data_IF_948534203181
#
_entry.id   IF_948534203181
#
_cell.length_a   1.000
_cell.length_b   1.000
_cell.length_c   1.000
_cell.angle_alpha   90.00
_cell.angle_beta   90.00
_cell.angle_gamma   90.00
#
_symmetry.space_group_name_H-M   'P 1'
#
loop_
_entity.id
_entity.type
_entity.pdbx_description
1 polymer ?
#
# COMPACT_ATOMS: atom_id res chain seq x y z
N UNK A 1 7.00 19.21 -0.44
CA UNK A 1 6.13 18.33 -0.37
C UNK A 1 6.82 16.67 -0.31
N UNK A 2 6.79 16.55 0.60
CA UNK A 2 7.37 15.26 1.05
C UNK A 2 6.36 13.69 0.62
N UNK A 3 6.38 13.23 -0.71
CA UNK A 3 5.64 12.11 -1.23
C UNK A 3 5.41 10.78 -1.05
N UNK A 4 4.64 10.59 -0.30
CA UNK A 4 4.07 8.86 0.27
C UNK A 4 4.55 8.04 -0.80
N UNK A 5 5.74 7.29 -0.46
CA UNK A 5 5.68 6.59 -1.94
C UNK A 5 5.73 5.50 -1.37
N UNK A 6 5.11 4.53 -2.35
CA UNK A 6 4.84 2.92 -2.11
C UNK A 6 5.91 1.94 -1.41
N UNK A 7 7.59 2.49 -1.70
CA UNK A 7 8.78 1.40 -1.33
C UNK A 7 8.73 1.80 0.27
N UNK A 8 8.57 3.50 0.55
CA UNK A 8 8.61 3.68 2.17
C UNK A 8 7.42 3.32 3.05
N UNK A 9 6.37 2.89 2.13
CA UNK A 9 5.37 2.58 2.66
C UNK A 9 5.51 1.33 2.91
N UNK A 10 5.97 0.24 2.20
CA UNK A 10 6.23 -1.16 2.44
C UNK A 10 7.57 -1.54 3.57
N UNK A 11 8.41 -0.63 3.61
CA UNK A 11 9.72 -0.74 4.25
C UNK A 11 9.05 -0.20 5.67
N UNK A 12 8.20 0.78 5.76
CA UNK A 12 7.50 1.09 6.98
C UNK A 12 6.46 -0.13 8.11
N UNK A 13 5.86 -0.38 6.99
CA UNK A 13 5.07 -1.88 7.13
C UNK A 13 6.00 -2.86 7.82
N UNK A 14 6.60 -3.19 7.09
CA UNK A 14 7.45 -4.80 7.24
C UNK A 14 8.30 -4.20 8.31
N UNK A 15 8.91 -3.11 8.35
CA UNK A 15 10.16 -2.34 9.93
C UNK A 15 8.97 -2.81 11.22
N UNK A 16 7.46 -2.28 11.19
CA UNK A 16 6.65 -2.28 12.16
C UNK A 16 5.93 -3.50 12.88
N UNK A 17 5.81 -4.40 11.64
CA UNK A 17 5.48 -6.16 11.75
C UNK A 17 6.36 -7.05 12.14
N UNK A 18 7.76 -6.56 12.14
CA UNK A 18 9.33 -7.47 12.20
C UNK A 18 9.28 -6.75 14.26
N UNK A 19 8.93 -5.85 14.27
CA UNK A 19 8.78 -5.68 15.84
C UNK A 19 7.88 -5.80 16.96
N UNK A 20 6.76 -5.90 15.91
CA UNK A 20 5.88 -6.39 16.75
C UNK A 20 6.46 -8.34 16.85
N UNK A 21 6.52 -8.33 16.29
CA UNK A 21 7.14 -10.22 16.31
C UNK A 21 7.93 -10.62 17.27
N UNK A 22 8.91 -9.40 17.80
CA UNK A 22 9.77 -9.40 18.31
C UNK A 22 9.85 -9.34 19.92
N UNK A 23 8.05 -8.45 19.92
CA UNK A 23 8.10 -7.61 21.33
C UNK A 23 6.92 -9.24 21.82
N UNK A 24 7.11 -9.36 22.89
CA UNK A 24 6.90 -10.54 23.64
C UNK A 24 4.81 -10.37 23.83
N UNK A 25 4.29 -9.11 24.13
CA UNK A 25 3.18 -8.53 24.06
C UNK A 25 2.74 -7.87 22.75
N UNK A 26 3.39 -8.11 21.83
CA UNK A 26 3.14 -7.45 20.87
C UNK A 26 2.83 -5.66 20.72
N UNK A 27 2.24 -4.79 19.88
CA UNK A 27 2.24 -3.61 19.87
C UNK A 27 1.18 -3.32 20.41
N UNK A 28 1.29 -2.43 21.20
CA UNK A 28 -0.13 -1.63 22.00
C UNK A 28 -1.05 -0.61 21.00
N UNK A 29 -2.18 -0.37 21.61
CA UNK A 29 -3.44 -0.32 20.65
C UNK A 29 -3.11 1.27 19.68
N UNK A 30 -2.52 2.11 19.54
CA UNK A 30 -2.06 2.96 18.79
C UNK A 30 -0.94 2.45 17.90
N UNK A 31 0.39 1.80 17.98
CA UNK A 31 1.01 0.94 17.00
C UNK A 31 0.12 0.11 16.46
N UNK A 32 -0.92 -0.97 16.70
CA UNK A 32 -1.64 -1.18 15.74
C UNK A 32 -2.57 -0.23 15.24
N UNK A 33 -3.13 0.08 15.74
CA UNK A 33 -4.27 1.79 14.78
C UNK A 33 -3.55 2.18 13.64
N UNK A 34 -1.92 2.40 13.98
CA UNK A 34 -1.01 2.93 12.91
C UNK A 34 -0.47 2.49 11.68
N UNK A 35 -0.32 1.05 12.39
CA UNK A 35 -0.36 -0.04 11.02
C UNK A 35 -1.38 -0.41 10.58
N UNK A 36 -2.75 -0.55 11.22
CA UNK A 36 -3.54 -0.76 10.20
C UNK A 36 -3.74 0.54 9.48
N UNK A 37 -3.90 1.76 9.50
CA UNK A 37 -4.10 2.73 9.01
C UNK A 37 -2.98 2.64 7.83
N UNK A 38 -1.65 2.59 7.81
CA UNK A 38 -0.49 2.62 6.95
C UNK A 38 -0.98 1.01 5.83
N UNK A 39 -1.69 -0.17 6.55
CA UNK A 39 -1.97 -1.28 5.05
C UNK A 39 -3.19 -0.41 4.53
N UNK A 40 -4.15 0.50 4.89
CA UNK A 40 -5.56 1.03 4.42
C UNK A 40 -4.64 1.77 3.27
N UNK A 41 -3.74 2.77 3.56
CA UNK A 41 -2.79 3.68 2.75
C UNK A 41 -2.29 3.24 1.47
N UNK A 42 -1.94 1.77 1.77
CA UNK A 42 -1.02 0.92 0.76
C UNK A 42 -1.94 -0.12 0.01
N UNK A 43 -3.32 0.06 0.22
CA UNK A 43 -4.15 -0.49 -0.46
C UNK A 43 -5.01 0.53 -1.39
N UNK A 44 -5.53 1.37 -0.73
CA UNK A 44 -5.92 2.77 -1.91
C UNK A 44 -4.63 2.99 -2.76
N UNK A 45 -3.37 2.90 -2.42
CA UNK A 45 -2.38 2.95 -3.18
C UNK A 45 -2.49 2.30 -4.55
N UNK A 46 -2.32 0.49 -4.03
CA UNK A 46 -2.74 -0.24 -5.11
C UNK A 46 -3.92 0.18 -6.29
N UNK A 47 -5.23 0.40 -5.15
CA UNK A 47 -6.29 0.72 -5.70
C UNK A 47 -6.02 2.00 -6.87
N UNK A 48 -5.43 2.92 -6.79
CA UNK A 48 -5.31 3.41 -7.12
C UNK A 48 -4.90 3.50 -8.93
N UNK A 49 -3.45 2.79 -9.14
CA UNK A 49 -2.83 2.26 -10.21
C UNK A 49 -3.60 1.22 -11.00
N UNK A 50 -4.13 0.46 -10.20
CA UNK A 50 -5.51 -0.78 -10.52
C UNK A 50 -6.23 -0.02 -11.39
N UNK A 51 -7.13 1.66 -11.30
CA UNK A 51 -7.75 2.02 -11.88
C UNK A 51 -7.09 2.77 -13.45
N UNK A 52 -5.97 3.25 -12.80
CA UNK A 52 -5.48 3.48 -14.10
C UNK A 52 -5.19 3.03 -15.03
N UNK A 53 -4.75 1.44 -14.91
CA UNK A 53 -3.93 0.16 -15.76
C UNK A 53 -5.17 -0.20 -16.90
N UNK A 54 -6.39 -1.01 -15.66
CA UNK A 54 -7.58 -1.55 -16.86
C UNK A 54 -8.06 -0.73 -17.74
N UNK A 55 -8.49 0.44 -17.24
CA UNK A 55 -8.43 1.82 -18.73
C UNK A 55 -7.84 1.48 -20.09
N UNK A 56 -6.12 1.81 -19.12
CA UNK A 56 -4.75 1.91 -20.28
C UNK A 56 -4.91 0.15 -21.18
N UNK A 57 -5.12 -0.59 -20.36
CA UNK A 57 -4.90 -2.05 -21.18
C UNK A 57 -6.73 -2.24 -22.04
N UNK A 58 -7.70 -2.12 -21.71
CA UNK A 58 -8.88 -2.32 -22.43
C UNK A 58 -8.86 -0.82 -23.40
N UNK A 59 -8.61 0.59 -23.45
CA UNK A 59 -8.23 0.98 -24.55
C UNK A 59 -7.36 0.94 -25.49
N UNK A 60 -6.09 0.38 -25.14
CA UNK A 60 -5.08 -0.29 -25.96
C UNK A 60 -5.52 -1.50 -26.87
N UNK A 61 -6.27 -2.25 -26.29
CA UNK A 61 -6.83 -3.09 -26.83
C UNK A 61 -7.98 -3.05 -28.18
N UNK A 62 -9.02 -1.89 -27.96
CA UNK A 62 -9.71 -1.67 -28.86
C UNK A 62 -9.52 -0.33 -29.70
N UNK A 63 -8.12 0.17 -29.53
CA UNK A 63 -7.60 0.78 -30.25
C UNK A 63 -6.47 0.40 -31.19
N UNK A 64 -5.84 -0.72 -31.27
CA UNK A 64 -4.94 -1.20 -32.41
C UNK A 64 -5.74 -2.14 -33.00
N UNK A 65 -6.90 -2.37 -32.89
CA UNK A 65 -7.59 -2.76 -34.49
C UNK A 65 -8.45 -2.05 -35.51
N UNK A 66 -8.32 -0.90 -35.13
CA UNK A 66 -8.56 -0.08 -36.32
C UNK A 66 -6.89 0.43 -37.64
#
# INVERSE_FOLDING_TARGET
>A
MNTLTKEWLQNTITSIESARDEIPFGLDEDQNNMLTALKIAQASLAAYRMNEQPMNYLWRSVSGNL
#
